data_IF_490156051913
#
_entry.id   IF_490156051913
#
_cell.length_a   1.000
_cell.length_b   1.000
_cell.length_c   1.000
_cell.angle_alpha   90.00
_cell.angle_beta   90.00
_cell.angle_gamma   90.00
#
_symmetry.space_group_name_H-M   'P 1'
#
loop_
_entity.id
_entity.type
_entity.pdbx_description
1 polymer ?
#
# COMPACT_ATOMS: atom_id res chain seq x y z
N UNK A 1 1.49 16.65 21.58
CA UNK A 1 3.37 17.22 22.06
C UNK A 1 3.85 17.04 20.59
N UNK A 2 4.02 18.30 19.98
CA UNK A 2 5.06 18.11 18.60
C UNK A 2 6.18 17.72 18.84
N UNK A 3 6.64 16.46 17.79
CA UNK A 3 8.10 16.23 17.85
C UNK A 3 8.77 16.75 16.77
N UNK A 4 10.10 17.06 16.44
CA UNK A 4 10.76 16.98 15.45
C UNK A 4 10.25 15.41 14.39
N UNK A 5 9.99 14.78 14.62
CA UNK A 5 9.52 13.69 13.94
C UNK A 5 8.69 13.69 13.05
N UNK A 6 7.88 14.57 13.80
CA UNK A 6 6.17 14.47 13.09
C UNK A 6 6.49 15.31 11.12
N UNK A 7 6.92 16.17 10.64
CA UNK A 7 6.84 15.92 9.98
C UNK A 7 7.68 14.76 8.43
N UNK A 8 8.32 14.20 8.86
CA UNK A 8 9.30 12.75 8.50
C UNK A 8 7.72 11.76 8.80
N UNK A 9 7.62 11.69 9.65
CA UNK A 9 6.31 10.71 10.20
C UNK A 9 5.37 11.01 8.90
N UNK A 10 5.19 11.98 8.79
CA UNK A 10 3.95 12.27 7.71
C UNK A 10 4.54 11.74 6.65
N UNK A 11 5.98 12.59 5.90
CA UNK A 11 6.30 11.87 4.74
C UNK A 11 6.32 10.30 4.64
N UNK A 12 6.95 9.84 5.56
CA UNK A 12 7.05 8.47 5.44
C UNK A 12 5.30 7.62 5.12
N UNK A 13 4.66 7.82 5.87
CA UNK A 13 2.86 7.92 6.02
C UNK A 13 2.62 8.27 4.24
N UNK A 14 2.90 9.20 3.79
CA UNK A 14 2.30 9.32 2.45
C UNK A 14 2.94 8.33 1.48
N UNK A 15 4.37 7.82 1.91
CA UNK A 15 5.15 6.78 1.02
C UNK A 15 4.27 5.62 1.14
N UNK A 16 4.09 5.07 2.27
CA UNK A 16 3.08 4.38 2.46
C UNK A 16 2.01 3.85 1.55
N UNK A 17 1.11 5.55 1.98
CA UNK A 17 -0.38 5.82 1.16
C UNK A 17 -0.07 5.39 -0.66
N UNK A 18 0.78 6.43 -0.83
CA UNK A 18 1.33 6.02 -2.58
C UNK A 18 1.79 4.74 -2.50
N UNK A 19 2.49 3.71 -2.00
CA UNK A 19 2.68 2.29 -2.68
C UNK A 19 1.45 1.28 -2.63
N UNK A 20 0.48 1.80 -1.92
CA UNK A 20 -1.10 0.56 -1.17
C UNK A 20 -2.48 1.72 -2.70
N UNK A 21 -1.81 2.87 -2.97
CA UNK A 21 -2.69 3.43 -4.24
C UNK A 21 -1.75 2.37 -5.86
N UNK A 22 -0.60 2.71 -5.39
CA UNK A 22 0.03 1.76 -7.06
C UNK A 22 -0.50 0.22 -6.67
N UNK A 23 -0.50 -0.41 -5.57
CA UNK A 23 -0.97 -1.55 -5.76
C UNK A 23 -2.23 -1.65 -6.35
N UNK A 24 -3.02 -1.04 -5.71
CA UNK A 24 -4.95 -0.84 -6.14
C UNK A 24 -5.10 -0.97 -6.89
N UNK A 25 -4.14 0.25 -8.04
CA UNK A 25 -3.70 0.11 -9.69
C UNK A 25 -3.70 -0.75 -10.37
N UNK A 26 -2.10 -1.42 -10.26
CA UNK A 26 -1.83 -3.01 -10.85
C UNK A 26 -3.17 -4.06 -10.48
N UNK A 27 -3.82 -3.97 -9.72
CA UNK A 27 -4.60 -4.93 -9.46
C UNK A 27 -6.31 -4.84 -10.48
N UNK A 28 -6.53 -3.41 -9.93
CA UNK A 28 -7.42 -3.41 -11.09
C UNK A 28 -6.91 -3.74 -12.77
N UNK A 29 -5.65 -3.18 -12.85
CA UNK A 29 -5.25 -3.87 -14.82
C UNK A 29 -5.00 -4.95 -14.64
N UNK A 30 -4.35 -6.29 -13.77
CA UNK A 30 -4.53 -7.50 -13.89
C UNK A 30 -6.01 -7.96 -14.07
N UNK A 31 -7.27 -7.46 -12.94
CA UNK A 31 -8.48 -7.75 -12.66
C UNK A 31 -8.76 -7.52 -14.36
N UNK A 32 -8.85 -6.27 -14.98
CA UNK A 32 -9.08 -5.65 -16.72
C UNK A 32 -8.87 -6.63 -17.60
N UNK A 33 -7.51 -7.50 -17.22
CA UNK A 33 -6.44 -8.12 -18.31
C UNK A 33 -7.20 -9.51 -18.47
N UNK A 34 -8.09 -10.10 -17.01
CA UNK A 34 -8.52 -11.36 -17.13
C UNK A 34 -10.12 -11.17 -17.49
N UNK A 35 -10.56 -9.88 -17.49
CA UNK A 35 -12.10 -9.93 -18.07
C UNK A 35 -12.11 -9.69 -19.49
N UNK A 36 -11.00 -9.49 -19.50
CA UNK A 36 -10.75 -9.58 -21.59
C UNK A 36 -9.87 -10.76 -22.03
N UNK A 37 -9.07 -11.12 -21.32
CA UNK A 37 -8.86 -12.96 -21.39
C UNK A 37 -10.22 -13.54 -21.81
N UNK A 38 -11.38 -13.56 -20.53
CA UNK A 38 -12.38 -14.30 -20.10
C UNK A 38 -13.20 -13.83 -22.03
N UNK A 39 -13.28 -12.59 -22.32
CA UNK A 39 -14.33 -12.34 -23.22
C UNK A 39 -13.35 -13.05 -24.84
N UNK A 40 -11.93 -13.22 -24.98
CA UNK A 40 -11.82 -13.71 -25.45
C UNK A 40 -11.76 -15.50 -25.77
N UNK A 41 -11.48 -15.80 -24.67
CA UNK A 41 -12.32 -17.20 -24.14
C UNK A 41 -13.81 -17.79 -24.77
N UNK A 42 -14.73 -16.74 -24.38
CA UNK A 42 -15.82 -16.94 -24.74
C UNK A 42 -16.05 -16.75 -26.22
N UNK A 43 -15.77 -15.77 -27.31
CA UNK A 43 -15.36 -16.06 -28.79
C UNK A 43 -15.18 -17.16 -29.15
N UNK A 44 -13.64 -18.08 -28.53
CA UNK A 44 -13.43 -19.07 -28.91
C UNK A 44 -14.06 -20.05 -28.91
N UNK A 45 -14.90 -20.35 -27.65
CA UNK A 45 -15.98 -20.73 -27.51
C UNK A 45 -16.87 -20.99 -28.75
N UNK A 46 -17.48 -19.63 -28.85
CA UNK A 46 -18.44 -19.58 -29.98
C UNK A 46 -18.10 -19.52 -31.37
N UNK A 47 -16.77 -19.81 -31.86
CA UNK A 47 -16.72 -20.24 -33.06
C UNK A 47 -16.48 -21.88 -32.96
N UNK A 48 -17.84 -22.02 -33.98
CA UNK A 48 -17.67 -23.38 -34.79
C UNK A 48 -17.02 -23.62 -35.92
N UNK A 49 -17.02 -24.56 -35.85
CA UNK A 49 -16.29 -25.38 -37.06
C UNK A 49 -17.52 -25.41 -37.88
N UNK A 50 -17.38 -25.18 -39.90
CA UNK A 50 -18.67 -25.49 -40.41
C UNK A 50 -18.69 -27.26 -40.61
N UNK A 51 -19.81 -27.79 -40.27
CA UNK A 51 -20.06 -29.26 -40.41
C UNK A 51 -20.41 -29.43 -41.96
N UNK A 52 -20.42 -28.48 -43.04
CA UNK A 52 -20.40 -28.61 -44.31
C UNK A 52 -20.51 -27.11 -45.06
N UNK A 53 -19.76 -27.08 -46.20
CA UNK A 53 -19.48 -25.95 -46.90
C UNK A 53 -18.01 -26.39 -48.02
N UNK A 54 -17.29 -25.26 -48.78
CA UNK A 54 -16.15 -25.35 -48.67
C UNK A 54 -15.29 -25.35 -48.13
N UNK A 55 -13.65 -25.83 -48.64
CA UNK A 55 -12.16 -26.00 -47.65
C UNK A 55 -12.20 -24.34 -47.57
N UNK A 56 -12.79 -23.42 -48.33
CA UNK A 56 -12.54 -21.96 -47.64
C UNK A 56 -13.16 -21.50 -46.55
N UNK A 57 -14.39 -22.15 -46.79
CA UNK A 57 -15.06 -21.94 -45.44
C UNK A 57 -14.04 -22.17 -43.92
N UNK A 58 -13.62 -23.64 -43.83
CA UNK A 58 -12.83 -24.14 -42.75
C UNK A 58 -11.86 -23.57 -42.89
N UNK A 59 -10.86 -23.09 -43.51
CA UNK A 59 -9.49 -22.35 -43.88
C UNK A 59 -9.97 -20.84 -42.90
N UNK A 60 -11.24 -20.25 -42.81
CA UNK A 60 -11.24 -19.16 -43.29
C UNK A 60 -11.38 -19.08 -41.17
N UNK A 61 -11.89 -20.30 -40.40
CA UNK A 61 -12.53 -20.62 -39.14
C UNK A 61 -10.99 -20.87 -38.84
N UNK A 62 -10.18 -21.63 -39.04
CA UNK A 62 -9.33 -22.25 -38.66
C UNK A 62 -8.34 -20.87 -38.44
N UNK A 63 -7.99 -19.42 -39.48
CA UNK A 63 -7.11 -18.47 -39.19
C UNK A 63 -7.65 -17.97 -37.88
N UNK A 64 -8.98 -17.41 -37.66
CA UNK A 64 -9.97 -17.00 -36.78
C UNK A 64 -9.47 -17.74 -35.69
N UNK A 65 -9.33 -18.92 -35.24
CA UNK A 65 -9.02 -19.64 -33.74
C UNK A 65 -7.36 -19.53 -33.91
N UNK A 66 -7.04 -19.18 -34.60
CA UNK A 66 -5.53 -19.59 -34.48
C UNK A 66 -5.32 -17.84 -34.12
N UNK A 67 -6.18 -16.76 -34.74
CA UNK A 67 -5.90 -15.47 -34.20
C UNK A 67 -6.33 -15.34 -32.84
N UNK A 68 -7.86 -16.12 -32.45
CA UNK A 68 -8.15 -15.49 -30.95
C UNK A 68 -6.96 -16.30 -29.82
N UNK A 69 -6.57 -17.03 -30.23
CA UNK A 69 -5.55 -18.09 -29.31
C UNK A 69 -3.69 -17.01 -29.23
N UNK A 70 -3.98 -16.88 -30.49
CA UNK A 70 -2.48 -15.71 -30.25
C UNK A 70 -2.85 -14.43 -29.50
N UNK A 71 -4.08 -14.09 -30.04
CA UNK A 71 -4.58 -13.01 -29.10
C UNK A 71 -4.43 -13.00 -27.41
N UNK A 72 -4.78 -14.30 -26.97
CA UNK A 72 -5.28 -14.79 -25.78
C UNK A 72 -3.18 -15.30 -25.04
N UNK A 73 -2.38 -15.29 -25.74
CA UNK A 73 -1.25 -15.66 -25.40
C UNK A 73 -0.21 -14.26 -25.23
N UNK A 74 -0.68 -13.13 -26.06
CA UNK A 74 -0.32 -12.21 -25.64
C UNK A 74 -0.52 -11.59 -24.43
N UNK A 75 -2.24 -11.83 -23.64
CA UNK A 75 -2.85 -11.70 -23.02
C UNK A 75 -2.01 -12.35 -21.31
N UNK A 76 -2.07 -12.90 -21.43
CA UNK A 76 -1.02 -14.31 -20.52
C UNK A 76 0.36 -13.38 -20.52
N UNK A 77 1.02 -13.34 -21.29
CA UNK A 77 2.27 -12.51 -21.02
C UNK A 77 1.88 -11.34 -20.52
N UNK A 78 1.03 -10.34 -20.75
CA UNK A 78 0.74 -8.89 -20.09
C UNK A 78 0.94 -9.09 -18.68
N UNK A 79 -0.47 -10.39 -18.29
CA UNK A 79 -1.19 -10.42 -16.62
C UNK A 79 0.43 -10.98 -16.49
N UNK A 80 1.16 -11.55 -16.75
CA UNK A 80 2.57 -12.56 -16.22
C UNK A 80 3.48 -11.17 -16.10
N UNK A 81 3.34 -10.13 -17.13
CA UNK A 81 4.13 -9.02 -16.73
C UNK A 81 3.60 -8.50 -15.46
N UNK A 82 1.94 -8.16 -15.42
CA UNK A 82 1.65 -6.74 -14.12
C UNK A 82 2.06 -7.64 -13.03
N UNK A 83 1.66 -9.30 -12.91
CA UNK A 83 2.15 -9.98 -11.58
C UNK A 83 3.17 -10.31 -11.05
N UNK A 84 4.45 -9.68 -11.78
CA UNK A 84 5.89 -9.44 -11.34
C UNK A 84 6.18 -7.97 -11.06
N UNK A 85 5.12 -6.98 -11.94
CA UNK A 85 5.34 -5.48 -11.23
C UNK A 85 4.62 -5.68 -9.70
N UNK A 86 3.68 -6.51 -9.44
CA UNK A 86 2.80 -6.75 -8.23
C UNK A 86 3.99 -6.96 -7.30
N UNK A 87 4.65 -8.20 -7.49
CA UNK A 87 5.56 -8.65 -6.24
C UNK A 87 6.35 -7.48 -6.29
N UNK A 88 7.19 -6.75 -7.09
CA UNK A 88 8.05 -5.31 -6.51
C UNK A 88 7.25 -4.45 -5.68
N UNK A 89 5.96 -3.81 -6.03
CA UNK A 89 5.08 -3.21 -5.07
C UNK A 89 4.95 -3.49 -3.81
N UNK A 90 4.62 -5.00 -3.98
CA UNK A 90 4.32 -5.28 -2.20
C UNK A 90 5.52 -4.91 -1.58
N UNK A 91 7.39 -5.30 -2.03
CA UNK A 91 8.21 -4.94 -1.86
C UNK A 91 8.25 -3.27 -1.25
N UNK A 92 8.40 -2.67 -2.18
CA UNK A 92 8.34 -1.22 -1.76
C UNK A 92 7.52 -0.92 -0.84
N UNK A 93 6.17 -1.27 -0.88
CA UNK A 93 5.09 -1.42 0.43
C UNK A 93 5.75 -1.73 1.96
N UNK A 94 5.84 -3.02 1.64
CA UNK A 94 6.96 -3.59 3.01
C UNK A 94 8.02 -2.47 3.34
N UNK A 95 8.72 -1.99 2.96
CA UNK A 95 10.05 -1.29 3.02
C UNK A 95 9.55 0.05 3.50
N UNK A 96 8.22 0.60 3.02
CA UNK A 96 7.90 2.16 3.26
C UNK A 96 7.18 1.49 4.68
N UNK A 97 6.93 0.40 4.88
CA UNK A 97 6.29 0.18 5.98
C UNK A 97 7.04 0.00 7.16
N UNK A 98 8.25 -0.43 7.52
CA UNK A 98 8.88 -0.53 8.27
C UNK A 98 10.14 0.69 8.06
N UNK A 99 10.04 1.44 7.31
CA UNK A 99 10.54 2.84 7.48
C UNK A 99 9.45 3.48 8.39
N UNK A 100 8.51 3.31 7.86
CA UNK A 100 7.41 4.48 8.58
C UNK A 100 6.98 3.89 10.03
N UNK A 101 7.31 3.03 10.45
CA UNK A 101 7.17 2.51 11.44
C UNK A 101 8.35 2.81 12.87
N UNK A 102 9.90 2.12 12.04
CA UNK A 102 11.15 2.87 12.84
C UNK A 102 10.96 4.60 12.93
N UNK A 103 10.45 5.09 12.34
CA UNK A 103 10.18 6.94 12.38
C UNK A 103 8.80 7.07 13.37
N UNK A 104 8.28 6.07 13.54
CA UNK A 104 7.20 6.05 14.78
C UNK A 104 7.74 5.52 16.29
N UNK A 105 8.24 5.04 16.32
CA UNK A 105 8.96 4.53 17.20
C UNK A 105 10.26 5.55 17.88
N UNK A 106 10.63 5.95 16.99
CA UNK A 106 11.85 7.20 17.74
C UNK A 106 10.68 8.30 18.37
N UNK A 107 9.51 8.83 17.17
CA UNK A 107 8.92 9.66 17.93
C UNK A 107 8.44 9.19 19.05
N UNK A 108 7.94 8.03 19.15
CA UNK A 108 7.39 7.70 20.77
C UNK A 108 8.32 7.77 21.77
N UNK A 109 9.24 7.40 21.80
CA UNK A 109 10.53 7.12 22.29
C UNK A 109 10.83 8.93 22.76
N UNK A 110 10.60 9.81 22.10
CA UNK A 110 10.88 11.09 21.97
C UNK A 110 9.65 11.75 23.23
N UNK A 111 8.69 11.37 22.77
CA UNK A 111 7.25 11.66 24.00
C UNK A 111 7.40 11.00 25.01
N UNK A 112 8.07 10.00 25.01
CA UNK A 112 7.79 9.39 26.01
C UNK A 112 8.97 10.11 27.26
N UNK A 113 10.01 10.31 26.47
CA UNK A 113 10.97 11.22 27.22
C UNK A 113 10.52 12.45 27.40
N UNK A 114 10.20 13.46 26.83
CA UNK A 114 9.26 14.34 27.23
C UNK A 114 8.46 14.68 28.41
N UNK A 115 7.71 13.38 28.42
CA UNK A 115 6.56 13.24 29.62
C UNK A 115 7.14 13.48 30.91
N UNK A 116 8.22 12.12 30.62
CA UNK A 116 9.44 11.74 31.63
C UNK A 116 9.50 13.16 32.64
N UNK A 117 10.09 14.22 31.65
CA UNK A 117 10.96 15.66 31.84
C UNK A 117 9.73 16.79 32.71
N UNK A 118 8.80 16.55 31.91
CA UNK A 118 7.96 17.39 32.93
C UNK A 118 7.59 17.23 33.87
N UNK A 119 6.88 15.66 33.91
CA UNK A 119 6.32 14.74 35.34
C UNK A 119 7.92 15.01 36.15
N UNK A 120 9.04 15.18 36.26
CA UNK A 120 9.80 15.60 37.30
C UNK A 120 10.09 17.14 37.66
N UNK A 121 9.68 18.06 36.37
CA UNK A 121 9.58 19.51 36.34
C UNK A 121 8.48 20.13 37.49
N UNK A 122 6.69 19.25 37.42
CA UNK A 122 6.17 19.02 38.01
C UNK A 122 5.97 18.81 39.32
N UNK A 123 6.54 17.70 39.61
CA UNK A 123 7.16 17.36 41.20
C UNK A 123 8.27 18.59 42.05
N UNK A 124 9.09 19.21 41.48
CA UNK A 124 9.90 20.37 41.55
C UNK A 124 9.35 21.27 41.93
N UNK A 125 8.15 21.72 40.99
CA UNK A 125 7.55 23.02 41.24
C UNK A 125 6.74 22.72 42.76
N UNK A 126 6.31 21.34 42.67
CA UNK A 126 5.18 21.20 43.74
C UNK A 126 5.90 21.54 45.21
N UNK A 127 7.01 20.69 45.09
CA UNK A 127 7.78 20.47 46.42
C UNK A 127 8.40 22.15 46.93
N UNK A 128 8.52 22.86 45.55
CA UNK A 128 8.69 24.52 45.86
C UNK A 128 7.54 24.89 46.75
N UNK A 129 6.53 24.84 46.16
CA UNK A 129 5.71 25.69 46.20
C UNK A 129 5.18 25.30 47.52
N UNK A 130 5.03 24.04 48.20
CA UNK A 130 4.78 23.64 49.85
C UNK A 130 5.64 23.79 50.14
N UNK A 131 7.22 24.01 50.39
CA UNK A 131 8.15 24.63 51.10
C UNK A 131 7.55 26.26 51.18
N UNK A 132 7.55 26.71 49.96
CA UNK A 132 7.23 28.41 50.01
C UNK A 132 5.70 28.54 51.22
N UNK A 133 4.87 27.73 51.22
CA UNK A 133 3.79 27.59 51.71
C UNK A 133 4.09 27.27 53.34
N UNK A 134 4.77 26.18 53.62
CA UNK A 134 5.01 25.93 55.49
C UNK A 134 6.23 26.87 55.82
N UNK A 135 7.08 27.82 54.82
CA UNK A 135 7.70 28.97 55.11
C UNK A 135 6.99 29.88 55.62
N UNK A 136 5.98 30.51 54.89
CA UNK A 136 5.05 31.85 55.24
C UNK A 136 4.42 31.29 56.12
N UNK A 137 3.68 30.19 56.31
CA UNK A 137 2.95 29.93 57.39
C UNK A 137 3.87 29.83 58.98
N UNK A 138 5.29 29.69 59.12
CA UNK A 138 5.61 29.36 59.97
C UNK A 138 5.98 30.79 60.52
N UNK A 139 6.00 31.91 59.49
CA UNK A 139 6.69 33.37 59.60
C UNK A 139 5.10 34.49 60.44
N UNK A 140 4.13 33.75 60.27
CA UNK A 140 2.56 33.97 60.77
C UNK A 140 2.34 33.38 61.79
N UNK A 141 3.50 32.58 62.86
CA UNK A 141 3.30 32.34 63.77
C UNK A 141 3.85 33.01 65.15
#
# INVERSE_FOLDING_TARGET
>A
MKTKFDSLLKLKKQAVDKSEVEIIKNNNLIASKYEELSEFIRELDAVCVPESGSFWDFKRVSEIKKMLVYQMDLLQEEISGLKNIEKKLREFYRLACIEYEKIKYLQENEIKKMVQHFKRLEGKNLDEVAMMLFTSNKENV
#
